data_IF_535391598852
#
_entry.id   IF_535391598852
#
_cell.length_a   1.000
_cell.length_b   1.000
_cell.length_c   1.000
_cell.angle_alpha   90.00
_cell.angle_beta   90.00
_cell.angle_gamma   90.00
#
_symmetry.space_group_name_H-M   'P 1'
#
loop_
_entity.id
_entity.type
_entity.pdbx_description
1 polymer ?
#
# COMPACT_ATOMS: atom_id res chain seq x y z
N UNK A 1 9.11 -14.45 25.22
CA UNK A 1 8.24 -13.63 24.13
C UNK A 1 8.33 -12.06 24.62
N UNK A 2 9.49 -11.43 24.11
CA UNK A 2 9.05 -10.14 24.30
C UNK A 2 7.61 -9.52 23.58
N UNK A 3 7.09 -8.64 24.13
CA UNK A 3 6.04 -7.80 23.95
C UNK A 3 6.23 -6.75 22.72
N UNK A 4 6.26 -7.23 21.47
CA UNK A 4 6.25 -6.51 20.14
C UNK A 4 5.12 -5.82 20.21
N UNK A 5 5.37 -4.33 20.47
CA UNK A 5 4.17 -3.68 20.31
C UNK A 5 3.72 -3.27 18.90
N UNK A 6 2.79 -3.79 19.03
CA UNK A 6 2.05 -3.66 17.16
C UNK A 6 1.79 -2.59 16.46
N UNK A 7 2.42 -1.77 15.45
CA UNK A 7 2.66 -0.31 14.68
C UNK A 7 1.28 -0.40 13.99
N UNK A 8 0.57 0.59 14.00
CA UNK A 8 -0.45 0.44 13.35
C UNK A 8 -0.57 2.23 12.41
N UNK A 9 -0.68 1.71 10.94
CA UNK A 9 -0.91 2.22 10.18
C UNK A 9 -2.30 2.89 9.08
N UNK A 10 -2.28 4.10 8.60
CA UNK A 10 -3.40 4.33 8.20
C UNK A 10 -2.43 4.54 6.10
N UNK A 11 -3.34 4.25 5.70
CA UNK A 11 -3.18 3.87 3.95
C UNK A 11 -4.42 4.52 3.53
N UNK A 12 -4.15 5.40 3.47
CA UNK A 12 -5.52 6.51 2.67
C UNK A 12 -5.45 6.30 0.89
N UNK A 13 -6.54 5.56 -0.14
CA UNK A 13 -5.85 5.46 -1.52
C UNK A 13 -6.92 6.48 -2.19
N UNK A 14 -6.47 6.87 -3.16
CA UNK A 14 -7.01 8.15 -4.52
C UNK A 14 -6.68 7.43 -5.27
N UNK A 15 -7.46 8.08 -6.06
CA UNK A 15 -7.82 7.00 -7.47
C UNK A 15 -9.28 6.92 -7.98
N UNK A 16 -9.69 5.98 -9.27
CA UNK A 16 -8.26 5.62 -10.04
C UNK A 16 -7.92 6.46 -10.44
N UNK A 17 -6.61 7.15 -11.34
CA UNK A 17 -6.13 8.54 -11.55
C UNK A 17 -5.39 7.19 -13.54
N UNK A 18 -5.38 8.15 -14.46
CA UNK A 18 -4.52 7.40 -15.38
C UNK A 18 -3.19 8.06 -15.57
N UNK A 19 -2.07 7.30 -15.80
CA UNK A 19 -0.79 7.78 -15.91
C UNK A 19 -0.23 9.63 -16.21
N UNK A 20 -1.31 9.59 -16.87
CA UNK A 20 -1.17 11.44 -17.61
C UNK A 20 -1.14 11.80 -16.23
N UNK A 21 -2.74 11.90 -16.13
CA UNK A 21 -3.35 12.41 -14.89
C UNK A 21 -2.32 12.36 -13.72
N UNK A 22 -1.63 11.54 -13.38
CA UNK A 22 -0.64 11.71 -12.39
C UNK A 22 0.81 12.20 -12.57
N UNK A 23 0.94 12.19 -14.18
CA UNK A 23 2.23 13.14 -14.59
C UNK A 23 1.93 14.28 -14.65
N UNK A 24 1.12 15.16 -14.79
CA UNK A 24 0.54 16.34 -14.61
C UNK A 24 0.41 16.63 -13.39
N UNK A 25 0.05 16.01 -12.12
CA UNK A 25 0.51 16.47 -10.68
C UNK A 25 1.79 15.88 -10.07
N UNK A 26 2.67 15.50 -11.06
CA UNK A 26 3.99 15.32 -10.23
C UNK A 26 4.59 16.13 -9.87
N UNK A 27 4.48 16.98 -10.03
CA UNK A 27 5.08 18.63 -8.81
C UNK A 27 4.19 19.17 -8.16
N UNK A 28 3.33 18.58 -7.56
CA UNK A 28 2.73 19.03 -6.36
C UNK A 28 2.75 18.48 -5.13
N UNK A 29 1.98 19.15 -3.98
CA UNK A 29 2.75 18.63 -2.85
C UNK A 29 1.93 17.81 -2.53
N UNK A 30 0.59 16.90 -2.86
CA UNK A 30 0.57 15.68 -2.92
C UNK A 30 1.08 14.60 -4.07
N UNK A 31 1.25 15.06 -4.52
CA UNK A 31 2.46 13.95 -5.21
C UNK A 31 3.75 13.40 -4.44
N UNK A 32 4.06 14.73 -3.63
CA UNK A 32 5.13 14.27 -2.56
C UNK A 32 4.66 13.38 -1.33
N UNK A 33 3.25 13.52 -1.26
CA UNK A 33 2.97 12.40 -0.33
C UNK A 33 2.49 11.30 -0.04
N UNK A 34 2.66 10.53 -1.72
CA UNK A 34 2.64 9.49 -2.09
C UNK A 34 3.45 8.14 -2.01
N UNK A 35 3.57 7.43 -1.23
CA UNK A 35 4.39 6.22 -1.18
C UNK A 35 4.03 5.07 -1.64
N UNK A 36 2.83 4.44 -1.67
CA UNK A 36 2.15 3.67 -2.57
C UNK A 36 1.25 3.34 -3.64
N UNK A 37 1.15 2.70 -4.46
CA UNK A 37 0.96 2.60 -5.39
C UNK A 37 -0.14 0.77 -5.94
N UNK A 38 -1.09 1.25 -6.01
CA UNK A 38 -2.27 -0.04 -6.86
C UNK A 38 -2.68 -0.09 -8.18
N UNK A 39 -2.33 -1.00 -9.38
CA UNK A 39 -3.13 -1.30 -10.13
C UNK A 39 -4.05 -2.13 -10.14
N UNK A 40 -5.17 -1.99 -11.04
CA UNK A 40 -6.06 -2.66 -11.68
C UNK A 40 -6.15 -2.95 -13.04
N UNK A 41 -6.09 -4.43 -13.61
CA UNK A 41 -6.28 -4.68 -14.74
C UNK A 41 -6.45 -5.84 -15.01
N UNK A 42 -6.70 -6.23 -16.42
CA UNK A 42 -7.56 -7.53 -16.71
C UNK A 42 -6.62 -8.68 -16.56
N UNK A 43 -6.57 -9.53 -16.06
CA UNK A 43 -6.18 -11.28 -15.54
C UNK A 43 -6.78 -12.08 -16.51
N UNK A 44 -6.40 -12.99 -17.43
CA UNK A 44 -6.65 -13.76 -18.14
C UNK A 44 -7.60 -15.23 -17.32
N UNK A 45 -7.09 -14.83 -15.90
CA UNK A 45 -8.01 -16.05 -14.60
C UNK A 45 -8.54 -15.71 -13.90
N UNK A 46 -8.46 -14.20 -13.56
CA UNK A 46 -9.38 -13.82 -12.22
C UNK A 46 -10.18 -12.49 -12.98
N UNK A 47 -10.44 -12.40 -14.09
CA UNK A 47 -11.62 -11.42 -14.66
C UNK A 47 -10.83 -10.17 -15.18
N UNK A 48 -11.64 -9.14 -15.09
CA UNK A 48 -11.36 -7.71 -15.48
C UNK A 48 -11.30 -6.84 -13.93
N UNK A 49 -11.13 -5.65 -14.29
CA UNK A 49 -10.27 -4.91 -13.16
C UNK A 49 -10.21 -5.89 -11.78
N UNK A 50 -9.70 -6.50 -11.81
CA UNK A 50 -8.79 -7.04 -10.79
C UNK A 50 -7.69 -6.68 -10.08
N UNK A 51 -6.95 -6.43 -8.83
CA UNK A 51 -5.49 -6.38 -8.21
C UNK A 51 -4.95 -6.72 -9.08
N UNK A 52 -3.85 -6.05 -9.87
CA UNK A 52 -2.89 -6.89 -10.37
C UNK A 52 -1.52 -6.72 -10.02
N UNK A 53 -1.61 -5.41 -8.93
CA UNK A 53 -0.04 -4.75 -8.61
C UNK A 53 0.04 -3.84 -7.52
N UNK A 54 1.19 -4.41 -6.62
CA UNK A 54 1.60 -3.02 -5.38
C UNK A 54 2.44 -2.70 -5.78
N UNK A 55 3.02 -1.43 -5.34
CA UNK A 55 4.31 -1.16 -4.87
C UNK A 55 4.81 0.02 -4.64
N UNK A 56 5.88 0.18 -4.33
CA UNK A 56 5.98 1.57 -3.15
C UNK A 56 7.54 2.44 -4.50
N UNK A 57 7.10 4.07 -3.97
CA UNK A 57 7.26 5.17 -4.61
C UNK A 57 7.61 6.05 -3.80
N UNK A 58 9.22 5.93 -2.84
CA UNK A 58 9.93 6.34 -1.83
C UNK A 58 11.49 6.47 -2.60
N UNK A 59 12.25 6.22 -2.90
CA UNK A 59 13.75 6.82 -3.46
C UNK A 59 13.72 7.59 -4.77
N UNK A 60 12.36 6.63 -5.63
CA UNK A 60 12.13 7.13 -6.95
C UNK A 60 11.14 7.89 -6.79
N UNK A 61 10.48 8.79 -7.98
CA UNK A 61 8.96 9.47 -7.86
C UNK A 61 8.16 8.02 -8.90
N UNK A 62 6.96 8.47 -8.70
CA UNK A 62 6.37 7.55 -8.67
C UNK A 62 5.77 7.30 -9.96
N UNK A 63 6.23 8.25 -10.85
CA UNK A 63 6.15 8.42 -12.57
C UNK A 63 6.96 7.73 -12.99
N UNK A 64 8.47 7.86 -12.54
CA UNK A 64 9.20 6.85 -12.80
C UNK A 64 9.15 5.31 -12.89
N UNK A 65 8.65 4.80 -11.40
CA UNK A 65 8.16 3.52 -10.56
C UNK A 65 6.79 2.93 -11.81
N UNK A 66 6.50 3.53 -11.92
CA UNK A 66 5.26 3.36 -12.93
C UNK A 66 5.12 2.37 -14.24
N UNK A 67 6.52 3.39 -15.07
CA UNK A 67 7.17 2.91 -15.81
C UNK A 67 8.20 1.86 -16.41
N UNK A 68 8.74 1.84 -15.21
CA UNK A 68 9.98 0.72 -14.62
C UNK A 68 9.08 -0.49 -14.81
N UNK A 69 7.81 -0.68 -14.30
CA UNK A 69 6.74 -1.99 -14.37
C UNK A 69 5.68 -1.83 -15.66
N UNK A 70 6.23 -1.39 -16.93
CA UNK A 70 4.77 -1.07 -18.14
C UNK A 70 3.15 -1.23 -17.38
N UNK A 71 3.14 -0.02 -16.39
CA UNK A 71 1.81 -0.07 -15.75
C UNK A 71 1.50 1.33 -16.03
N UNK A 72 1.69 1.91 -17.35
CA UNK A 72 1.08 3.36 -17.71
C UNK A 72 -0.17 3.03 -18.45
N UNK A 73 -0.73 1.89 -19.11
CA UNK A 73 -2.14 1.90 -19.29
C UNK A 73 -2.97 1.27 -18.38
N UNK A 74 -3.06 1.16 -17.13
CA UNK A 74 -3.99 0.87 -16.64
C UNK A 74 -4.40 1.72 -15.40
N UNK A 75 -5.26 1.44 -14.77
CA UNK A 75 -6.22 2.15 -13.74
C UNK A 75 -4.89 2.61 -12.06
N UNK A 76 -5.10 3.30 -11.92
CA UNK A 76 -3.09 3.43 -10.76
C UNK A 76 -4.32 4.05 -9.84
N UNK A 77 -3.86 3.63 -8.41
CA UNK A 77 -4.39 3.68 -7.19
C UNK A 77 -3.36 4.68 -6.55
N UNK A 78 -3.01 5.49 -5.83
CA UNK A 78 -2.33 5.72 -5.02
C UNK A 78 -2.53 6.40 -3.46
N UNK A 79 -1.63 5.63 -2.52
CA UNK A 79 -1.92 6.01 -1.20
C UNK A 79 -0.55 6.94 -0.51
N UNK A 80 -0.91 7.37 0.13
CA UNK A 80 -0.62 8.12 1.42
C UNK A 80 -0.68 7.35 2.48
N UNK A 81 0.51 7.35 3.21
CA UNK A 81 0.18 6.16 4.53
C UNK A 81 0.86 7.37 5.64
N UNK A 82 0.20 7.22 6.61
CA UNK A 82 0.51 8.19 8.01
C UNK A 82 0.20 7.02 9.47
N UNK A 83 0.84 7.02 9.94
CA UNK A 83 0.57 6.58 11.72
C UNK A 83 -0.50 6.63 12.34
N UNK A 84 -1.34 5.61 12.50
CA UNK A 84 -2.43 5.79 12.96
C UNK A 84 -2.65 5.90 14.62
N UNK A 85 -3.08 7.02 15.25
CA UNK A 85 -3.28 7.21 16.77
C UNK A 85 -4.99 7.18 17.29
N UNK A 86 -5.72 6.61 15.85
CA UNK A 86 -7.23 6.71 16.22
C UNK A 86 -8.01 7.89 15.38
N UNK A 87 -8.91 7.58 14.63
CA UNK A 87 -10.25 8.02 13.97
C UNK A 87 -10.54 9.44 13.66
N UNK A 88 -10.10 10.04 14.83
CA UNK A 88 -10.46 11.63 15.49
C UNK A 88 -9.45 11.97 14.45
N UNK A 89 -8.06 12.21 14.93
CA UNK A 89 -6.85 12.83 14.05
C UNK A 89 -7.19 12.11 12.76
N UNK A 90 -7.54 11.04 11.94
CA UNK A 90 -7.71 10.61 10.80
C UNK A 90 -8.49 11.41 10.53
N UNK A 91 -9.92 11.85 10.74
CA UNK A 91 -11.05 12.49 10.06
C UNK A 91 -10.01 14.08 9.81
N UNK A 92 -9.65 14.57 11.21
CA UNK A 92 -8.87 16.07 11.44
C UNK A 92 -7.94 16.65 10.06
N UNK A 93 -6.82 15.31 9.95
CA UNK A 93 -6.25 15.17 9.04
C UNK A 93 -6.64 15.40 7.60
N UNK A 94 -7.76 14.76 7.50
CA UNK A 94 -8.47 14.67 6.25
C UNK A 94 -9.17 15.95 5.90
N UNK A 95 -9.74 16.46 6.63
CA UNK A 95 -10.46 17.87 6.70
C UNK A 95 -9.83 19.22 6.75
N UNK A 96 -8.74 19.17 7.12
CA UNK A 96 -8.20 20.87 7.73
C UNK A 96 -6.40 21.04 6.71
N UNK A 97 -5.98 19.77 6.44
CA UNK A 97 -4.75 19.91 5.96
C UNK A 97 -3.88 20.01 4.73
N UNK A 98 -5.02 19.97 3.33
CA UNK A 98 -4.10 19.91 2.44
C UNK A 98 -3.19 18.94 1.68
N UNK A 99 -2.52 18.07 2.07
CA UNK A 99 -2.14 17.64 2.36
C UNK A 99 -0.27 17.58 2.34
N UNK A 100 -0.47 18.42 3.89
CA UNK A 100 0.41 18.77 4.63
C UNK A 100 1.64 17.63 4.76
N UNK A 101 3.09 17.04 4.47
CA UNK A 101 3.82 16.18 4.29
C UNK A 101 3.74 15.99 6.12
N UNK A 102 3.87 16.89 6.95
CA UNK A 102 4.09 16.54 8.17
C UNK A 102 3.21 15.48 8.90
N UNK A 103 2.32 15.04 8.12
CA UNK A 103 1.24 13.61 9.03
C UNK A 103 1.36 12.38 7.97
N UNK A 104 2.34 12.75 7.21
CA UNK A 104 2.55 11.05 5.95
C UNK A 104 3.58 11.27 5.81
N UNK A 105 4.01 9.63 5.85
CA UNK A 105 5.51 8.85 6.28
C UNK A 105 6.38 9.49 4.95
N UNK A 106 7.56 10.13 5.25
CA UNK A 106 8.52 10.57 4.52
C UNK A 106 9.57 9.70 3.69
N UNK A 107 10.85 10.04 2.75
CA UNK A 107 11.93 9.15 3.02
C UNK A 107 12.37 8.40 3.86
N UNK A 108 12.32 9.37 5.14
CA UNK A 108 13.13 8.32 6.19
C UNK A 108 12.52 7.13 7.06
N UNK A 109 11.16 7.12 6.59
CA UNK A 109 9.87 6.14 6.89
C UNK A 109 10.31 4.87 5.93
N UNK A 110 11.24 4.90 5.37
CA UNK A 110 10.95 4.01 4.02
C UNK A 110 11.55 2.35 4.76
N UNK A 111 11.34 2.43 6.18
CA UNK A 111 11.46 1.43 6.38
C UNK A 111 10.08 0.28 6.72
N UNK A 112 9.04 1.25 7.48
CA UNK A 112 7.90 1.06 7.54
C UNK A 112 6.75 1.10 6.44
N UNK A 113 7.43 1.81 5.21
CA UNK A 113 6.63 1.64 3.88
C UNK A 113 6.78 0.57 3.24
N UNK A 114 8.05 -0.15 3.16
CA UNK A 114 8.21 -0.98 2.94
C UNK A 114 7.91 -2.63 3.61
N UNK A 115 7.71 -2.66 4.69
CA UNK A 115 6.31 -3.64 5.73
C UNK A 115 5.44 -3.20 5.60
N UNK A 116 5.00 -2.43 5.22
CA UNK A 116 3.25 -2.18 4.42
C UNK A 116 3.55 -2.60 3.10
N UNK A 117 3.94 -2.52 2.34
CA UNK A 117 3.97 -2.72 0.82
C UNK A 117 4.16 -4.65 0.83
N UNK A 118 5.29 -4.82 1.78
CA UNK A 118 5.63 -6.22 2.05
C UNK A 118 4.11 -6.67 2.79
N UNK A 119 3.73 -6.19 3.41
CA UNK A 119 2.30 -6.96 4.50
C UNK A 119 0.62 -6.66 3.03
N UNK A 120 0.49 -6.06 2.54
CA UNK A 120 -0.32 -5.82 1.15
C UNK A 120 -0.20 -6.84 0.27
N UNK A 121 1.36 -6.90 -0.21
CA UNK A 121 1.46 -7.82 -1.19
C UNK A 121 1.12 -9.43 -0.65
N UNK A 122 2.06 -9.80 0.58
CA UNK A 122 1.17 -11.26 0.75
C UNK A 122 0.06 -10.89 1.45
N UNK A 123 -0.63 -9.82 1.57
CA UNK A 123 -1.95 -11.02 1.95
C UNK A 123 -2.82 -10.91 0.71
N UNK A 124 -2.81 -10.04 -0.32
CA UNK A 124 -3.79 -10.16 -1.06
C UNK A 124 -3.03 -10.51 -2.48
N UNK A 125 -1.89 -10.98 -2.67
CA UNK A 125 -1.27 -11.86 -3.84
C UNK A 125 -1.85 -11.27 -5.03
N UNK A 126 -1.41 -10.08 -5.63
CA UNK A 126 -1.63 -9.66 -6.67
C UNK A 126 -1.16 -10.10 -8.11
N UNK A 127 -1.50 -10.49 -8.87
CA UNK A 127 -1.52 -11.50 -9.89
C UNK A 127 0.30 -11.50 -10.74
N UNK A 128 0.49 -10.02 -10.40
CA UNK A 128 1.72 -9.31 -10.90
C UNK A 128 3.03 -8.94 -10.32
N UNK A 129 2.66 -9.53 -8.93
CA UNK A 129 3.59 -9.23 -8.16
C UNK A 129 4.16 -10.82 -7.70
N UNK A 130 5.87 -10.95 -8.33
CA UNK A 130 6.25 -12.10 -8.69
C UNK A 130 7.16 -12.31 -7.32
N UNK A 131 7.36 -11.85 -6.53
CA UNK A 131 8.45 -11.49 -5.36
C UNK A 131 7.36 -11.07 -3.80
N UNK A 132 7.65 -11.59 -3.19
CA UNK A 132 8.16 -11.18 -1.65
C UNK A 132 7.62 -12.24 -0.72
N UNK A 133 7.36 -13.50 -0.59
CA UNK A 133 6.85 -14.58 0.14
C UNK A 133 7.59 -14.39 1.46
N UNK A 134 8.94 -14.36 1.20
CA UNK A 134 10.02 -14.88 2.47
C UNK A 134 10.40 -13.40 3.15
N UNK A 135 10.28 -12.41 2.48
CA UNK A 135 10.74 -11.13 3.38
C UNK A 135 9.57 -10.30 4.35
N UNK A 136 7.72 -10.62 4.09
CA UNK A 136 6.65 -10.60 4.79
C UNK A 136 6.75 -11.22 6.15
N UNK A 137 7.53 -11.80 6.47
CA UNK A 137 7.53 -12.31 8.13
C UNK A 137 7.97 -11.03 8.73
N UNK A 138 8.74 -9.92 8.51
CA UNK A 138 9.31 -9.18 9.14
C UNK A 138 7.89 -8.18 9.71
N UNK A 139 6.96 -8.19 8.73
CA UNK A 139 5.82 -7.63 8.71
C UNK A 139 4.50 -7.93 9.94
N UNK A 140 4.92 -8.96 10.32
CA UNK A 140 4.13 -9.52 11.16
C UNK A 140 3.44 -8.23 12.57
N UNK A 141 4.40 -7.80 12.89
CA UNK A 141 3.76 -6.70 13.77
C UNK A 141 3.27 -5.07 13.07
N UNK A 142 2.79 -5.24 12.23
CA UNK A 142 2.21 -4.12 11.43
C UNK A 142 0.57 -4.69 10.97
N UNK A 143 -0.23 -3.36 11.41
CA UNK A 143 -1.43 -3.19 11.29
C UNK A 143 -1.74 -2.53 10.17
N UNK A 144 -2.73 -2.16 9.05
CA UNK A 144 -2.49 -1.44 8.42
C UNK A 144 -4.43 -0.99 7.81
N UNK A 145 -4.98 0.01 8.12
CA UNK A 145 -6.62 0.10 7.78
C UNK A 145 -6.11 1.28 6.65
N UNK A 146 -6.86 0.39 5.42
CA UNK A 146 -6.77 1.06 4.48
C UNK A 146 -7.92 1.83 3.85
N UNK A 147 -8.22 2.80 3.52
CA UNK A 147 -9.20 3.97 3.64
C UNK A 147 -9.50 4.58 2.28
N UNK A 148 -10.49 5.45 2.25
CA UNK A 148 -10.47 6.27 0.95
C UNK A 148 -11.09 4.96 -0.34
N UNK A 149 -10.52 5.54 -1.73
CA UNK A 149 -10.91 4.66 -2.74
C UNK A 149 -10.39 3.13 -2.50
N UNK A 150 -10.73 2.68 -1.54
CA UNK A 150 -10.77 1.12 -1.73
C UNK A 150 -10.45 0.11 -2.83
N UNK A 151 -11.05 0.29 -3.88
CA UNK A 151 -11.33 -0.74 -5.12
C UNK A 151 -11.64 -2.15 -4.02
N UNK A 152 -10.80 -3.00 -4.41
CA UNK A 152 -10.94 -3.98 -3.86
C UNK A 152 -9.84 -4.57 -2.52
N UNK A 153 -9.67 -3.97 -2.38
CA UNK A 153 -8.65 -3.66 -0.46
C UNK A 153 -9.37 -4.42 0.43
N UNK A 154 -8.85 -4.94 1.67
CA UNK A 154 -9.88 -4.99 2.47
C UNK A 154 -9.53 -4.22 3.30
N UNK A 155 -10.26 -3.23 3.96
CA UNK A 155 -10.12 -2.35 4.97
C UNK A 155 -9.12 -2.31 5.73
N UNK A 156 -8.91 -3.48 6.63
CA UNK A 156 -7.77 -3.72 7.53
C UNK A 156 -7.08 -5.42 7.14
N UNK A 157 -5.98 -4.95 7.55
CA UNK A 157 -4.85 -5.80 7.15
C UNK A 157 -4.24 -5.81 8.31
N UNK A 158 -3.95 -7.28 9.79
CA UNK A 158 -2.98 -7.50 10.37
C UNK A 158 -1.91 -8.34 10.02
N UNK A 159 -0.96 -8.16 9.89
CA UNK A 159 0.50 -8.93 10.14
C UNK A 159 0.54 -10.23 10.71
N UNK A 160 -0.32 -9.90 12.06
CA UNK A 160 0.05 -11.04 13.66
C UNK A 160 -0.77 -12.03 12.66
N UNK A 161 -2.31 -11.90 12.51
CA UNK A 161 -3.22 -12.50 11.63
C UNK A 161 -2.54 -13.38 10.58
N UNK A 162 -2.55 -12.59 9.33
CA UNK A 162 -1.74 -12.68 8.14
C UNK A 162 -0.56 -14.18 7.98
N UNK A 163 0.44 -13.89 8.76
CA UNK A 163 1.53 -14.32 9.17
C UNK A 163 1.84 -15.32 10.09
N UNK A 164 1.81 -14.47 11.09
CA UNK A 164 2.01 -15.46 12.23
C UNK A 164 1.28 -16.81 12.29
N UNK A 165 -0.56 -16.37 12.56
CA UNK A 165 -1.81 -17.41 12.94
C UNK A 165 -2.35 -18.18 11.59
N UNK A 166 -0.94 -17.57 10.10
CA UNK A 166 -1.58 -18.31 9.03
C UNK A 166 -1.81 -19.97 9.57
N UNK A 167 -2.60 -20.82 8.98
CA UNK A 167 -2.93 -22.39 8.96
C UNK A 167 -0.99 -22.92 8.19
N UNK A 168 -0.57 -23.73 9.05
CA UNK A 168 0.71 -24.33 8.34
C UNK A 168 0.26 -25.24 7.32
N UNK A 169 -0.05 -25.05 5.89
CA UNK A 169 0.06 -26.75 5.03
C UNK A 169 0.24 -27.78 5.70
N UNK A 170 -0.96 -28.73 6.26
CA UNK A 170 -0.82 -30.06 6.62
C UNK A 170 0.86 -30.64 5.81
N UNK A 171 1.82 -31.05 6.83
CA UNK A 171 3.27 -31.82 6.03
C UNK A 171 2.40 -33.01 5.28
N UNK A 172 2.84 -32.97 3.42
CA UNK A 172 2.34 -34.51 3.52
C UNK A 172 3.37 -35.82 4.25
N UNK A 173 2.15 -36.32 4.80
CA UNK A 173 2.57 -37.62 5.33
C UNK A 173 3.04 -39.00 4.79
#
# INVERSE_FOLDING_TARGET
>A
MSDCQETTFEVWWHGPYTFEELKKKKKSAFARTLKLYAVYGDHPLYGRQVLTYIGKAVRRDLITRLSEHNLEREPIYVANVMRFDGWAKSNAIADEDGWDPKYFLGRDDEEHISRIEELLIYGLWPAGNLRNKNTARHSSQYRIFNTGELGSLPPELSGEYMIEKAPLPDEPG
#
